data_IF_254263852931
#
_entry.id   IF_254263852931
#
_cell.length_a   1.000
_cell.length_b   1.000
_cell.length_c   1.000
_cell.angle_alpha   90.00
_cell.angle_beta   90.00
_cell.angle_gamma   90.00
#
_symmetry.space_group_name_H-M   'P 1'
#
loop_
_entity.id
_entity.type
_entity.pdbx_description
1 polymer ?
#
# COMPACT_ATOMS: atom_id res chain seq x y z
N UNK A 1 12.54 11.22 -10.73
CA UNK A 1 13.52 10.26 -11.04
C UNK A 1 14.69 10.50 -10.78
N UNK A 2 15.49 10.71 -9.66
CA UNK A 2 16.77 11.79 -9.10
C UNK A 2 18.06 9.88 -9.08
N UNK A 3 17.51 9.21 -8.67
CA UNK A 3 18.74 7.69 -8.66
C UNK A 3 18.42 6.96 -9.60
N UNK A 4 18.65 7.02 -10.74
CA UNK A 4 18.73 6.25 -12.16
C UNK A 4 17.68 5.13 -11.99
N UNK A 5 16.95 4.57 -11.06
CA UNK A 5 15.68 4.00 -11.26
C UNK A 5 15.07 4.04 -11.70
N UNK A 6 13.90 2.64 -12.38
CA UNK A 6 12.87 2.73 -13.28
C UNK A 6 11.62 2.94 -11.73
N UNK A 7 10.57 3.69 -12.41
CA UNK A 7 9.57 3.84 -11.25
C UNK A 7 8.38 3.73 -12.32
N UNK A 8 7.59 3.20 -11.50
CA UNK A 8 6.04 3.20 -11.95
C UNK A 8 5.02 3.60 -10.91
N UNK A 9 4.23 4.85 -10.94
CA UNK A 9 3.55 4.85 -9.97
C UNK A 9 2.07 5.36 -10.36
N UNK A 10 1.12 4.50 -10.21
CA UNK A 10 -0.38 4.11 -10.06
C UNK A 10 -1.06 4.25 -9.31
N UNK A 11 -2.07 5.96 -9.13
CA UNK A 11 -3.03 5.83 -8.29
C UNK A 11 -4.22 5.44 -8.18
N UNK A 12 -4.78 4.96 -7.06
CA UNK A 12 -6.60 4.62 -7.48
C UNK A 12 -7.05 5.17 -7.03
N UNK A 13 -7.76 6.19 -7.21
CA UNK A 13 -9.03 6.73 -6.98
C UNK A 13 -10.01 6.90 -7.97
N UNK A 14 -11.66 7.18 -6.58
CA UNK A 14 -12.69 6.97 -7.35
C UNK A 14 -13.89 7.93 -6.24
N UNK A 15 -14.87 7.69 -6.47
CA UNK A 15 -16.19 8.03 -5.68
C UNK A 15 -15.65 7.68 -4.39
N UNK A 16 -14.63 6.97 -3.85
CA UNK A 16 -14.33 5.91 -2.36
C UNK A 16 -13.36 7.13 -2.12
N UNK A 17 -12.91 8.52 -2.89
CA UNK A 17 -11.94 9.74 -1.80
C UNK A 17 -12.70 10.38 -1.10
N UNK A 18 -14.67 10.21 -0.99
CA UNK A 18 -15.02 10.48 -0.16
C UNK A 18 -15.54 9.86 0.65
N UNK A 19 -14.43 9.02 1.43
CA UNK A 19 -14.47 8.17 2.95
C UNK A 19 -14.43 6.80 2.49
N UNK A 20 -13.81 5.86 1.84
CA UNK A 20 -13.22 4.80 1.25
C UNK A 20 -12.38 4.32 1.26
N UNK A 21 -11.69 3.49 0.61
CA UNK A 21 -9.87 3.16 0.02
C UNK A 21 -9.98 3.72 -0.87
N UNK A 22 -8.14 4.56 -0.85
CA UNK A 22 -7.80 4.73 -1.90
C UNK A 22 -6.30 4.26 -1.43
N UNK A 23 -5.56 3.64 -2.74
CA UNK A 23 -4.51 3.40 -3.05
C UNK A 23 -3.46 3.89 -3.87
N UNK A 24 -2.68 4.06 -3.61
CA UNK A 24 -1.24 3.85 -4.66
C UNK A 24 -0.37 3.04 -5.09
N UNK A 25 0.16 2.33 -6.00
CA UNK A 25 1.07 1.56 -6.38
C UNK A 25 1.91 1.90 -6.78
N UNK A 26 3.20 1.97 -6.23
CA UNK A 26 4.39 1.93 -6.71
C UNK A 26 5.43 0.92 -6.76
N UNK A 27 6.17 1.27 -8.02
CA UNK A 27 6.91 -0.18 -7.98
C UNK A 27 8.68 0.41 -8.21
N UNK A 28 9.52 0.50 -7.69
CA UNK A 28 10.56 0.47 -7.87
C UNK A 28 11.87 -0.68 -8.41
N UNK A 29 12.48 0.55 -9.71
CA UNK A 29 13.37 -1.25 -10.04
C UNK A 29 14.60 -0.64 -10.59
N UNK A 30 15.25 -1.35 -10.59
CA UNK A 30 16.93 -1.54 -11.06
C UNK A 30 16.91 -2.10 -12.52
N UNK A 31 15.68 -2.57 -13.58
CA UNK A 31 15.41 -2.80 -14.97
C UNK A 31 14.27 -2.29 -15.03
N UNK A 32 14.24 -1.81 -16.17
CA UNK A 32 12.65 -1.73 -16.96
C UNK A 32 11.37 -2.61 -16.30
N UNK A 33 10.54 -1.77 -15.88
CA UNK A 33 8.83 -2.14 -15.42
C UNK A 33 8.55 -2.97 -16.45
N UNK A 34 8.08 -4.31 -16.38
CA UNK A 34 7.29 -4.94 -17.50
C UNK A 34 5.70 -4.79 -17.46
N UNK A 35 5.38 -4.87 -15.87
CA UNK A 35 4.05 -4.69 -15.70
C UNK A 35 3.65 -3.60 -15.05
N UNK A 36 2.57 -2.50 -14.64
CA UNK A 36 2.19 -2.07 -13.71
C UNK A 36 1.12 -2.41 -12.58
N UNK A 37 0.93 -3.90 -12.44
CA UNK A 37 0.29 -4.39 -11.79
C UNK A 37 1.00 -5.09 -10.34
N UNK A 38 0.61 -4.52 -8.85
CA UNK A 38 1.24 -4.56 -8.08
C UNK A 38 0.31 -5.69 -7.27
N UNK A 39 0.70 -7.26 -7.46
CA UNK A 39 -0.22 -8.17 -6.72
C UNK A 39 -0.41 -8.34 -5.33
N UNK A 40 1.36 -8.56 -4.76
CA UNK A 40 1.79 -8.87 -3.56
C UNK A 40 3.20 -8.03 -3.18
N UNK A 41 2.50 -6.53 -2.96
CA UNK A 41 3.53 -5.28 -2.32
C UNK A 41 4.27 -5.93 -1.08
N UNK A 42 5.73 -5.43 -0.81
CA UNK A 42 6.64 -5.57 0.07
C UNK A 42 6.37 -4.98 1.44
N UNK A 43 5.73 -3.68 0.62
CA UNK A 43 5.57 -2.32 1.89
C UNK A 43 4.41 -1.68 1.73
N UNK A 44 3.50 -1.52 2.83
CA UNK A 44 2.44 -0.74 2.90
C UNK A 44 2.28 0.00 3.63
N UNK A 45 2.12 1.50 2.95
CA UNK A 45 1.47 2.47 4.15
C UNK A 45 -0.05 2.51 3.96
N UNK A 46 -0.85 2.84 5.20
CA UNK A 46 -2.14 2.53 5.62
C UNK A 46 -2.79 3.41 6.70
N UNK A 47 -3.37 3.85 6.17
CA UNK A 47 -3.89 5.36 7.21
C UNK A 47 -5.34 5.42 7.68
N UNK A 48 -5.61 4.55 7.24
CA UNK A 48 -6.97 4.16 7.79
C UNK A 48 -7.26 2.53 8.13
N UNK A 49 -8.68 2.53 8.88
CA UNK A 49 -9.28 1.38 8.81
C UNK A 49 -9.91 0.56 7.98
N UNK A 50 -10.29 1.21 6.93
CA UNK A 50 -11.14 0.05 5.98
C UNK A 50 -9.76 -0.10 4.78
N UNK A 51 -9.09 0.61 4.72
CA UNK A 51 -7.58 0.15 4.24
C UNK A 51 -6.70 -0.86 4.38
N UNK A 52 -6.84 -0.67 5.68
CA UNK A 52 -6.11 -1.72 6.45
C UNK A 52 -6.71 -3.09 6.42
N UNK A 53 -8.26 -3.17 7.04
CA UNK A 53 -8.58 -4.67 6.41
C UNK A 53 -8.75 -5.13 5.16
N UNK A 54 -8.46 -4.02 4.30
CA UNK A 54 -8.78 -5.02 2.89
C UNK A 54 -7.16 -5.12 1.97
N UNK A 55 -6.24 -4.16 2.47
CA UNK A 55 -5.19 -4.29 2.11
C UNK A 55 -4.30 -5.44 2.80
N UNK A 56 -4.18 -5.43 4.09
CA UNK A 56 -3.44 -6.38 4.63
C UNK A 56 -3.40 -7.32 4.63
N UNK A 57 -4.23 -8.52 4.20
CA UNK A 57 -4.07 -9.73 3.06
C UNK A 57 -2.98 -10.08 1.89
N UNK A 58 -2.91 -8.87 1.43
CA UNK A 58 -2.52 -8.84 0.26
C UNK A 58 -0.85 -8.60 0.40
N UNK A 59 -0.11 -7.56 0.75
CA UNK A 59 0.87 -7.60 1.40
C UNK A 59 2.12 -9.04 2.07
N UNK A 60 2.44 -9.89 1.08
CA UNK A 60 2.83 -10.57 1.13
C UNK A 60 4.71 -11.24 0.80
N UNK A 61 5.23 -10.03 1.04
CA UNK A 61 6.80 -9.95 1.26
C UNK A 61 7.32 -11.29 1.75
N UNK A 62 8.67 -11.63 1.54
CA UNK A 62 9.10 -12.53 2.55
C UNK A 62 9.35 -11.90 4.07
N UNK A 63 9.43 -10.66 3.92
CA UNK A 63 9.13 -9.85 5.03
C UNK A 63 8.26 -8.35 5.07
N UNK A 64 6.94 -8.80 5.32
CA UNK A 64 5.98 -7.97 4.64
C UNK A 64 6.27 -6.71 5.84
N UNK A 65 6.32 -5.79 5.35
CA UNK A 65 6.14 -4.09 6.19
C UNK A 65 5.07 -3.33 5.69
N UNK A 66 3.98 -3.25 6.94
CA UNK A 66 2.81 -2.59 7.14
C UNK A 66 3.60 -1.63 7.93
N UNK A 67 3.23 0.20 7.74
CA UNK A 67 3.43 1.20 8.29
C UNK A 67 1.98 1.68 8.75
N UNK A 68 1.27 2.17 9.89
CA UNK A 68 -0.28 2.55 10.67
C UNK A 68 0.13 4.13 11.18
N UNK A 69 -0.46 5.33 11.01
CA UNK A 69 -0.09 6.02 12.09
C UNK A 69 -0.62 5.35 13.45
N UNK A 70 0.37 6.27 14.42
CA UNK A 70 0.22 5.35 16.13
C UNK A 70 -1.33 5.74 16.49
N UNK A 71 -1.89 6.47 15.92
CA UNK A 71 -3.71 6.31 16.39
C UNK A 71 -4.82 5.59 15.33
N UNK A 72 -4.28 5.03 14.55
CA UNK A 72 -4.65 3.56 13.86
C UNK A 72 -4.41 2.30 14.71
N UNK A 73 -3.21 2.20 15.49
CA UNK A 73 -2.69 1.08 16.28
C UNK A 73 -3.62 0.76 17.48
N UNK A 74 -4.55 1.95 17.91
CA UNK A 74 -5.27 1.80 19.11
C UNK A 74 -6.62 0.86 19.06
N UNK A 75 -7.07 0.98 17.53
CA UNK A 75 -8.17 0.43 17.15
C UNK A 75 -8.25 -1.05 16.93
N UNK A 76 -6.83 -2.04 16.96
CA UNK A 76 -6.70 -2.98 16.83
C UNK A 76 -6.49 -3.73 18.15
N UNK A 77 -6.96 -3.24 19.15
CA UNK A 77 -7.09 -4.23 20.65
C UNK A 77 -8.50 -4.12 20.96
N UNK A 78 -9.59 -3.73 19.87
CA UNK A 78 -10.98 -4.03 20.08
C UNK A 78 -11.38 -5.27 19.08
N UNK A 79 -10.66 -6.44 18.98
CA UNK A 79 -11.27 -7.45 17.84
C UNK A 79 -10.38 -8.83 18.77
N UNK A 80 -10.55 -9.00 20.21
CA UNK A 80 -10.44 -9.85 20.85
C UNK A 80 -11.62 -10.58 21.35
#
# INVERSE_FOLDING_TARGET
MHQGRNVFWLPSYGPESRGGTCNCDVILSDTDIASPLVAHPNVAFIFNQPSYDKFEPIVAGREPQILIPASLAQVRHAKT
#
